data_IF_416690034988
#
_entry.id   IF_416690034988
#
_cell.length_a   1.000
_cell.length_b   1.000
_cell.length_c   1.000
_cell.angle_alpha   90.00
_cell.angle_beta   90.00
_cell.angle_gamma   90.00
#
_symmetry.space_group_name_H-M   'P 1'
#
loop_
_entity.id
_entity.type
_entity.pdbx_description
1 polymer ?
#
# COMPACT_ATOMS: atom_id res chain seq x y z
N UNK A 1 12.22 8.61 -5.37
CA UNK A 1 10.70 8.69 -5.62
C UNK A 1 9.69 7.71 -6.74
N UNK A 2 10.32 7.70 -7.66
CA UNK A 2 9.98 7.17 -9.11
C UNK A 2 10.03 5.45 -8.54
N UNK A 3 11.20 4.96 -8.35
CA UNK A 3 11.46 3.58 -7.69
C UNK A 3 10.07 3.05 -7.01
N UNK A 4 9.77 4.02 -5.63
CA UNK A 4 8.66 3.63 -4.89
C UNK A 4 7.25 3.43 -5.53
N UNK A 5 7.41 4.90 -6.27
CA UNK A 5 5.64 5.08 -7.33
C UNK A 5 5.50 3.25 -7.96
N UNK A 6 6.72 3.11 -8.80
CA UNK A 6 6.43 1.51 -9.34
C UNK A 6 6.21 0.43 -8.36
N UNK A 7 6.54 0.41 -7.41
CA UNK A 7 6.54 -0.75 -6.10
C UNK A 7 5.45 -0.65 -5.86
N UNK A 8 5.16 0.33 -5.36
CA UNK A 8 2.82 0.69 -4.75
C UNK A 8 1.83 0.39 -5.93
N UNK A 9 2.61 0.36 -7.34
CA UNK A 9 1.78 0.13 -8.43
C UNK A 9 1.80 -0.99 -8.54
N UNK A 10 2.94 -1.86 -8.03
CA UNK A 10 3.49 -3.40 -8.36
C UNK A 10 2.35 -4.24 -6.96
N UNK A 11 2.10 -3.44 -6.02
CA UNK A 11 1.41 -3.59 -5.01
C UNK A 11 -0.13 -3.74 -5.15
N UNK A 12 -0.27 -2.56 -5.34
CA UNK A 12 -1.47 -2.22 -6.17
C UNK A 12 -2.23 -3.88 -6.42
N UNK A 13 -1.25 -3.94 -7.62
CA UNK A 13 -1.98 -4.22 -9.42
C UNK A 13 -1.58 -6.74 -8.32
N UNK A 14 -1.23 -6.79 -7.40
CA UNK A 14 -1.11 -7.75 -6.98
C UNK A 14 -2.14 -8.04 -5.46
N UNK A 15 -2.49 -6.90 -5.37
CA UNK A 15 -3.88 -7.00 -4.29
C UNK A 15 -4.79 -6.76 -5.10
N UNK A 16 -5.14 -6.28 -6.35
CA UNK A 16 -6.14 -6.75 -7.11
C UNK A 16 -6.29 -7.95 -7.89
N UNK A 17 -5.03 -8.60 -7.98
CA UNK A 17 -4.95 -10.26 -8.51
C UNK A 17 -5.07 -10.71 -7.68
N UNK A 18 -5.19 -10.52 -6.48
CA UNK A 18 -5.76 -11.59 -5.75
C UNK A 18 -6.99 -11.87 -5.26
N UNK A 19 -7.94 -11.36 -6.22
CA UNK A 19 -9.27 -10.94 -5.93
C UNK A 19 -10.77 -12.35 -5.88
N UNK A 20 -9.75 -13.32 -7.20
CA UNK A 20 -9.98 -15.01 -7.21
C UNK A 20 -10.01 -15.77 -6.79
N UNK A 21 -8.58 -15.76 -5.75
CA UNK A 21 -8.59 -16.79 -4.60
C UNK A 21 -9.78 -17.59 -4.19
N UNK A 22 -9.35 -18.36 -3.48
CA UNK A 22 -10.20 -18.96 -1.97
C UNK A 22 -9.66 -18.35 -1.35
N UNK A 23 -10.57 -17.82 0.15
CA UNK A 23 -10.48 -17.05 1.03
C UNK A 23 -9.83 -17.08 2.08
N UNK A 24 -8.89 -18.28 2.36
CA UNK A 24 -7.81 -18.23 3.49
C UNK A 24 -6.12 -17.92 2.62
N UNK A 25 -6.33 -18.23 1.15
CA UNK A 25 -5.16 -18.12 0.39
C UNK A 25 -4.89 -15.98 0.06
N UNK A 26 -6.24 -15.92 -0.08
CA UNK A 26 -6.46 -14.47 -0.30
C UNK A 26 -6.18 -13.47 0.78
N UNK A 27 -6.48 -13.77 2.01
CA UNK A 27 -6.41 -13.40 3.19
C UNK A 27 -4.70 -12.83 3.97
N UNK A 28 -3.99 -14.17 3.60
CA UNK A 28 -2.67 -14.56 3.65
C UNK A 28 -1.71 -13.66 2.48
N UNK A 29 -2.08 -13.75 1.52
CA UNK A 29 -1.63 -12.85 0.06
C UNK A 29 -1.80 -11.68 0.33
N UNK A 30 -2.80 -11.09 0.31
CA UNK A 30 -3.63 -9.64 0.96
C UNK A 30 -2.62 -9.09 2.18
N UNK A 31 -2.89 -9.91 3.35
CA UNK A 31 -1.97 -9.34 4.23
C UNK A 31 -0.45 -9.37 4.33
N UNK A 32 0.12 -9.68 3.65
CA UNK A 32 1.97 -10.19 3.07
C UNK A 32 1.84 -9.03 2.42
N UNK A 33 1.01 -8.49 1.23
CA UNK A 33 1.27 -7.48 0.43
C UNK A 33 1.26 -6.19 1.25
N UNK A 34 0.22 -6.04 2.41
CA UNK A 34 0.02 -4.84 3.03
C UNK A 34 1.19 -4.78 4.15
N UNK A 35 1.81 -5.92 4.58
CA UNK A 35 3.00 -5.79 5.28
C UNK A 35 4.02 -5.54 4.25
N UNK A 36 4.17 -5.86 3.44
CA UNK A 36 5.63 -5.24 2.30
C UNK A 36 5.05 -3.56 2.06
N UNK A 37 4.07 -3.52 1.56
CA UNK A 37 3.42 -2.09 1.47
C UNK A 37 3.99 -0.77 2.70
N UNK A 38 3.76 -1.60 3.97
CA UNK A 38 4.49 -0.68 5.22
C UNK A 38 5.04 -0.67 5.83
N UNK A 39 6.18 -1.40 5.21
CA UNK A 39 7.70 -1.56 5.34
C UNK A 39 8.11 -0.64 4.00
N UNK A 40 8.07 -0.88 2.89
CA UNK A 40 8.39 -0.11 2.69
C UNK A 40 8.13 1.51 2.38
N UNK A 41 6.83 2.16 2.90
CA UNK A 41 6.33 3.21 2.83
C UNK A 41 7.26 3.78 4.59
N UNK A 42 7.37 2.61 5.69
CA UNK A 42 8.46 3.31 6.96
C UNK A 42 9.94 3.67 5.96
N UNK A 43 10.54 2.58 5.12
CA UNK A 43 11.32 2.63 4.94
C UNK A 43 11.92 3.71 3.96
N UNK A 44 11.11 4.64 3.59
CA UNK A 44 10.44 6.20 2.85
C UNK A 44 10.61 7.21 3.67
N UNK A 45 10.48 7.08 4.91
CA UNK A 45 9.95 8.52 6.00
C UNK A 45 8.13 9.02 5.78
N UNK A 46 7.50 7.84 5.21
CA UNK A 46 6.30 8.35 4.76
C UNK A 46 5.16 7.92 6.18
N UNK A 47 5.51 8.85 7.13
CA UNK A 47 5.22 8.28 8.52
C UNK A 47 3.15 8.82 8.40
N UNK A 48 2.77 9.21 7.44
CA UNK A 48 1.07 9.72 7.77
C UNK A 48 0.25 8.43 7.83
N UNK A 49 0.34 6.56 7.31
CA UNK A 49 -0.03 5.94 7.17
C UNK A 49 -0.78 5.08 8.62
N UNK A 50 -0.57 5.90 9.53
CA UNK A 50 -0.92 5.06 11.05
C UNK A 50 -2.06 5.57 11.48
N UNK A 51 -2.59 6.46 11.04
CA UNK A 51 -4.34 7.01 10.86
C UNK A 51 -4.86 6.03 10.03
N UNK A 52 -4.58 4.84 10.24
CA UNK A 52 -6.05 4.12 9.79
C UNK A 52 -6.73 3.39 11.22
N UNK A 53 -7.09 4.39 11.76
CA UNK A 53 -7.86 3.92 12.80
C UNK A 53 -9.63 3.13 12.91
N UNK A 54 -8.75 2.11 13.13
CA UNK A 54 -10.41 0.97 13.36
C UNK A 54 -10.70 0.44 12.01
N UNK A 55 -10.02 -0.37 11.44
CA UNK A 55 -10.37 -1.21 10.38
C UNK A 55 -10.33 -2.98 10.62
N UNK A 56 -11.29 -3.53 11.51
CA UNK A 56 -11.33 -4.95 11.44
C UNK A 56 -11.25 -5.81 10.10
N UNK A 57 -11.31 -5.18 8.94
CA UNK A 57 -11.00 -5.75 7.60
C UNK A 57 -9.52 -5.60 7.11
N UNK A 58 -8.88 -6.78 7.25
CA UNK A 58 -7.59 -6.59 6.48
C UNK A 58 -7.58 -6.07 5.05
N UNK A 59 -8.17 -6.80 4.46
CA UNK A 59 -8.51 -5.77 2.82
C UNK A 59 -8.52 -4.41 2.78
N UNK A 60 -9.65 -3.39 3.59
CA UNK A 60 -9.30 -2.27 3.53
C UNK A 60 -8.28 -1.48 3.88
N UNK A 61 -7.80 -2.40 4.79
CA UNK A 61 -6.71 -1.74 5.22
C UNK A 61 -5.33 -1.92 4.43
N UNK A 62 -5.33 -3.10 3.78
CA UNK A 62 -3.86 -3.21 2.98
C UNK A 62 -4.09 -2.25 1.83
N UNK A 63 -5.57 -1.98 1.44
CA UNK A 63 -5.69 -1.12 0.14
C UNK A 63 -5.83 0.12 0.60
N UNK A 64 -6.43 1.07 1.78
CA UNK A 64 -5.57 2.24 2.24
C UNK A 64 -4.34 2.71 2.49
N UNK A 65 -3.70 1.47 2.77
CA UNK A 65 -2.18 1.48 3.12
C UNK A 65 -1.45 2.16 1.38
N UNK A 66 -1.93 1.34 0.45
CA UNK A 66 -1.37 1.03 0.01
C UNK A 66 -1.93 2.57 -0.99
N UNK A 67 -3.09 2.72 -1.42
CA UNK A 67 -3.95 3.85 -1.97
C UNK A 67 -3.28 5.33 -1.16
N UNK A 68 -3.33 5.76 0.11
CA UNK A 68 -2.06 6.84 0.76
C UNK A 68 -1.16 7.22 0.82
N UNK A 69 -0.48 5.50 0.63
CA UNK A 69 1.06 5.44 0.10
C UNK A 69 1.40 6.32 -1.27
N UNK A 70 0.36 5.78 -2.19
CA UNK A 70 0.54 6.15 -3.99
C UNK A 70 0.40 7.40 -3.78
N UNK A 71 -0.45 8.60 -3.08
CA UNK A 71 -1.04 9.62 -3.14
C UNK A 71 0.08 9.98 -2.33
N UNK A 72 0.91 9.82 -1.16
CA UNK A 72 1.93 10.75 -0.92
C UNK A 72 3.23 10.65 -1.50
N UNK A 73 3.83 9.69 -1.91
CA UNK A 73 4.32 9.89 -3.49
C UNK A 73 4.53 10.61 -4.04
N UNK A 74 3.37 10.87 -4.83
CA UNK A 74 2.59 11.68 -6.00
C UNK A 74 2.55 12.87 -5.56
N UNK A 75 2.17 12.89 -4.36
CA UNK A 75 2.24 14.65 -3.69
C UNK A 75 3.51 15.04 -3.69
N UNK A 76 4.30 14.42 -3.00
CA UNK A 76 5.85 14.54 -2.64
C UNK A 76 6.91 14.89 -3.91
N UNK A 77 6.57 13.98 -4.92
CA UNK A 77 6.64 14.19 -6.15
C UNK A 77 6.25 15.18 -6.93
N UNK A 78 5.63 15.60 -7.26
CA UNK A 78 4.81 17.35 -7.24
C UNK A 78 5.57 17.75 -6.97
N UNK A 79 5.60 18.04 -5.68
CA UNK A 79 6.31 19.74 -5.21
C UNK A 79 7.77 19.67 -5.21
N UNK A 80 8.14 18.29 -5.26
CA UNK A 80 10.06 18.86 -5.87
C UNK A 80 10.43 18.83 -7.61
N UNK A 81 9.49 18.67 -8.12
CA UNK A 81 9.23 18.86 -9.72
C UNK A 81 9.05 20.04 -10.12
N UNK A 82 8.46 20.90 -9.30
CA UNK A 82 7.80 22.58 -9.36
C UNK A 82 8.92 23.41 -9.48
#
# INVERSE_FOLDING_TARGET
>A
MQKAKKKFEEFEKQFKSAIGMTDDDLVKRKGEIGRQAFHCVNSLGLKNITSVSTVFDTDKLTNKIIANSLKDIEEEFQYYNK
#
